data_IF_321264232310
#
_entry.id   IF_321264232310
#
_cell.length_a   1.000
_cell.length_b   1.000
_cell.length_c   1.000
_cell.angle_alpha   90.00
_cell.angle_beta   90.00
_cell.angle_gamma   90.00
#
_symmetry.space_group_name_H-M   'P 1'
#
loop_
_entity.id
_entity.type
_entity.pdbx_description
1 polymer ?
#
# COMPACT_ATOMS: atom_id res chain seq x y z
N UNK A 1 -19.82 1.98 9.30
CA UNK A 1 -19.14 0.09 9.10
C UNK A 1 -20.39 -1.01 9.06
N UNK A 2 -21.08 -1.51 9.93
CA UNK A 2 -21.26 -2.25 9.71
C UNK A 2 -22.38 -2.36 9.02
N UNK A 3 -23.43 -1.55 8.75
CA UNK A 3 -24.19 -1.85 7.54
C UNK A 3 -23.86 -1.84 5.83
N UNK A 4 -22.22 -0.94 6.02
CA UNK A 4 -21.77 -1.03 4.89
C UNK A 4 -21.15 -2.78 4.64
N UNK A 5 -20.41 -2.99 5.48
CA UNK A 5 -20.20 -4.61 5.41
C UNK A 5 -20.91 -5.14 5.19
N UNK A 6 -21.95 -5.84 5.45
CA UNK A 6 -23.47 -6.25 5.09
C UNK A 6 -23.66 -5.96 3.52
N UNK A 7 -24.03 -5.01 3.84
CA UNK A 7 -23.95 -4.62 2.04
C UNK A 7 -23.15 -5.03 1.04
N UNK A 8 -22.23 -4.75 1.39
CA UNK A 8 -20.88 -5.15 0.13
C UNK A 8 -20.47 -6.25 0.20
N UNK A 9 -20.86 -7.39 1.07
CA UNK A 9 -20.58 -8.76 1.42
C UNK A 9 -21.80 -9.59 0.63
N UNK A 10 -22.94 -9.26 1.04
CA UNK A 10 -24.12 -9.99 0.65
C UNK A 10 -24.12 -9.12 -1.35
N UNK A 11 -24.05 -8.17 -1.54
CA UNK A 11 -23.68 -7.62 -3.01
C UNK A 11 -22.87 -8.67 -3.69
N UNK A 12 -21.38 -9.08 -3.39
CA UNK A 12 -20.80 -9.57 -3.96
C UNK A 12 -20.63 -11.52 -3.43
N UNK A 13 -21.24 -11.57 -2.43
CA UNK A 13 -21.40 -13.38 -2.22
C UNK A 13 -22.70 -13.92 -2.76
N UNK A 14 -23.50 -13.24 -2.87
CA UNK A 14 -24.95 -13.48 -2.75
C UNK A 14 -25.09 -14.19 -1.31
N UNK A 15 -24.53 -13.69 -0.31
CA UNK A 15 -24.89 -14.55 1.23
C UNK A 15 -24.99 -13.33 2.03
N UNK A 16 -25.97 -13.44 2.76
CA UNK A 16 -25.77 -12.61 4.53
C UNK A 16 -24.63 -13.08 5.27
N UNK A 17 -23.89 -11.92 5.57
CA UNK A 17 -22.74 -11.86 6.73
C UNK A 17 -23.00 -12.03 7.83
N UNK A 18 -22.46 -12.92 8.30
CA UNK A 18 -22.72 -13.51 9.75
C UNK A 18 -21.28 -12.63 10.66
N UNK A 19 -21.80 -11.86 11.23
CA UNK A 19 -20.24 -11.25 12.28
C UNK A 19 -20.86 -11.26 13.30
N UNK A 20 -21.41 -12.21 14.01
CA UNK A 20 -21.95 -12.23 15.66
C UNK A 20 -21.05 -13.96 15.39
N UNK A 21 -21.29 -14.93 14.39
CA UNK A 21 -20.18 -16.23 14.31
C UNK A 21 -19.72 -16.72 13.15
N UNK A 22 -18.50 -15.65 12.69
CA UNK A 22 -17.83 -15.48 11.53
C UNK A 22 -17.45 -17.01 11.24
N UNK A 23 -17.67 -17.90 10.23
CA UNK A 23 -17.42 -19.21 9.83
C UNK A 23 -16.03 -19.05 8.71
N UNK A 24 -16.75 -18.68 7.82
CA UNK A 24 -16.13 -18.12 6.65
C UNK A 24 -14.64 -17.48 6.39
N UNK A 25 -14.15 -17.71 5.83
CA UNK A 25 -12.82 -16.69 5.46
C UNK A 25 -13.04 -15.02 5.38
N UNK A 26 -13.95 -15.04 4.31
CA UNK A 26 -14.20 -13.64 3.88
C UNK A 26 -15.44 -13.27 4.98
N UNK A 27 -16.42 -13.94 5.40
CA UNK A 27 -17.06 -13.14 6.88
C UNK A 27 -15.78 -12.84 7.86
N UNK A 28 -14.53 -13.39 8.18
CA UNK A 28 -13.73 -12.96 9.57
C UNK A 28 -13.14 -11.88 8.97
N UNK A 29 -12.65 -11.43 7.51
CA UNK A 29 -12.42 -10.39 6.91
C UNK A 29 -13.02 -9.05 7.43
N UNK A 30 -14.56 -9.49 7.55
CA UNK A 30 -15.21 -8.75 7.36
C UNK A 30 -15.89 -8.00 8.60
N UNK A 31 -15.43 -9.09 9.97
CA UNK A 31 -15.57 -9.23 10.92
C UNK A 31 -14.62 -8.33 11.46
N UNK A 32 -12.96 -8.46 11.35
CA UNK A 32 -11.60 -7.79 11.30
C UNK A 32 -11.52 -6.41 10.80
N UNK A 33 -12.38 -6.21 9.85
CA UNK A 33 -12.76 -4.35 9.13
C UNK A 33 -13.60 -3.86 10.31
N UNK A 34 -14.63 -4.56 10.76
CA UNK A 34 -15.69 -3.91 11.66
C UNK A 34 -14.73 -3.46 13.17
N UNK A 35 -14.64 -4.72 13.80
CA UNK A 35 -14.31 -4.57 15.08
C UNK A 35 -12.76 -4.36 15.37
N UNK A 36 -11.60 -4.99 14.77
CA UNK A 36 -10.46 -4.60 15.03
C UNK A 36 -10.05 -3.81 14.48
N UNK A 37 -9.72 -3.00 15.47
CA UNK A 37 -9.38 -1.35 15.71
C UNK A 37 -7.90 -1.04 16.20
N UNK A 38 -6.95 -1.72 16.41
CA UNK A 38 -5.32 -1.58 16.73
C UNK A 38 -4.24 -0.66 15.91
N UNK A 39 -3.85 0.44 16.46
CA UNK A 39 -3.08 1.18 16.07
C UNK A 39 -1.87 0.91 15.53
N UNK A 40 -1.51 -0.44 15.78
CA UNK A 40 -0.21 -0.52 14.80
C UNK A 40 -0.76 -0.89 13.84
N UNK A 41 -1.96 -1.62 13.03
CA UNK A 41 -2.21 -1.25 11.67
C UNK A 41 -2.47 -0.50 11.29
N UNK A 42 -2.60 0.40 11.58
CA UNK A 42 -1.93 2.40 10.96
C UNK A 42 -0.56 2.11 10.11
N UNK A 43 0.32 1.82 11.53
CA UNK A 43 1.73 1.94 11.33
C UNK A 43 1.84 0.79 10.29
N UNK A 44 1.64 -0.13 9.92
CA UNK A 44 1.70 -1.30 9.43
C UNK A 44 1.60 -1.23 7.51
N UNK A 45 0.45 -0.43 7.56
CA UNK A 45 -0.17 -0.02 5.83
C UNK A 45 0.34 1.58 5.24
N UNK A 46 0.92 2.02 6.47
CA UNK A 46 1.91 3.56 5.92
C UNK A 46 3.32 2.88 5.42
N UNK A 47 3.26 3.03 3.94
CA UNK A 47 4.92 2.56 3.56
C UNK A 47 6.25 3.40 4.30
N UNK A 48 6.01 4.25 4.65
CA UNK A 48 7.44 5.00 5.22
C UNK A 48 6.92 4.60 6.99
N UNK A 49 5.98 4.99 7.31
CA UNK A 49 6.04 4.15 9.38
C UNK A 49 6.35 2.71 9.30
N UNK A 50 5.99 2.10 8.68
CA UNK A 50 6.02 0.89 8.90
C UNK A 50 8.35 0.32 8.75
N UNK A 51 8.61 1.24 7.79
CA UNK A 51 10.06 0.92 8.43
C UNK A 51 10.91 0.65 9.21
N UNK A 52 10.47 1.93 10.29
CA UNK A 52 10.55 1.51 12.01
C UNK A 52 10.57 0.26 12.13
N UNK A 53 9.25 -0.19 11.79
CA UNK A 53 8.99 -1.28 12.42
C UNK A 53 10.10 -2.54 11.87
N UNK A 54 9.63 -2.42 10.50
CA UNK A 54 10.75 -3.06 9.83
C UNK A 54 12.17 -3.56 10.62
N UNK A 55 12.52 -2.27 10.78
CA UNK A 55 14.14 -1.98 10.81
C UNK A 55 14.09 -2.32 12.44
N UNK A 56 13.27 -2.27 13.03
CA UNK A 56 13.11 -2.65 14.64
C UNK A 56 13.41 -4.15 14.87
N UNK A 57 12.58 -5.01 14.03
CA UNK A 57 12.05 -6.92 14.22
C UNK A 57 13.42 -7.17 13.58
N UNK A 58 13.64 -6.75 11.88
CA UNK A 58 14.22 -8.10 11.69
C UNK A 58 15.93 -6.99 10.36
N UNK A 59 16.16 -5.75 10.93
CA UNK A 59 17.08 -4.93 10.31
C UNK A 59 17.31 -3.81 9.35
N UNK A 60 17.65 -3.09 9.01
CA UNK A 60 17.96 -1.72 7.82
C UNK A 60 18.05 -2.55 6.10
N UNK A 61 18.48 -3.96 6.27
CA UNK A 61 18.92 -4.35 5.08
C UNK A 61 17.70 -4.98 4.35
N UNK A 62 16.85 -4.56 4.86
CA UNK A 62 15.38 -5.58 4.26
C UNK A 62 14.52 -4.34 3.99
N UNK A 63 14.86 -3.10 4.12
CA UNK A 63 14.29 -2.13 3.31
C UNK A 63 15.00 -1.70 1.79
N UNK A 64 14.55 -0.90 1.65
CA UNK A 64 14.85 -0.30 -0.06
C UNK A 64 15.46 1.09 0.69
N UNK A 65 15.80 1.28 -0.44
CA UNK A 65 16.67 2.86 0.25
C UNK A 65 15.93 3.95 -0.66
N UNK A 66 15.80 4.75 0.49
CA UNK A 66 14.60 5.96 0.03
C UNK A 66 15.30 7.65 0.05
N UNK A 67 15.23 8.21 -0.97
CA UNK A 67 15.50 9.48 -1.47
C UNK A 67 15.15 10.70 -0.77
N UNK A 68 13.32 10.54 -0.27
CA UNK A 68 12.65 11.38 0.47
C UNK A 68 11.52 11.16 0.66
N UNK A 69 10.79 11.68 1.78
CA UNK A 69 9.63 11.73 1.92
C UNK A 69 8.69 13.36 2.00
N UNK A 70 7.67 13.59 1.47
CA UNK A 70 7.09 14.54 1.15
C UNK A 70 5.95 14.57 1.41
N UNK A 71 5.08 15.72 2.12
CA UNK A 71 4.19 16.09 2.49
C UNK A 71 3.25 16.60 1.40
N UNK A 72 3.72 17.58 0.57
CA UNK A 72 3.22 18.32 -0.79
C UNK A 72 4.31 17.98 -1.63
N UNK A 73 3.13 18.07 -2.90
CA UNK A 73 3.90 18.00 -4.46
C UNK A 73 5.23 18.26 -4.66
N UNK A 74 5.10 19.40 -4.32
CA UNK A 74 6.11 20.64 -4.98
C UNK A 74 7.42 20.39 -4.04
N UNK A 75 7.31 19.57 -3.16
CA UNK A 75 8.61 19.31 -2.71
C UNK A 75 9.52 18.39 -3.13
N UNK A 76 8.95 17.32 -3.55
CA UNK A 76 9.54 16.40 -4.68
C UNK A 76 10.68 17.17 -5.63
N UNK A 77 11.45 16.99 -5.35
CA UNK A 77 12.72 17.72 -5.56
C UNK A 77 13.42 16.98 -7.08
N UNK A 78 12.80 16.57 -8.12
CA UNK A 78 13.00 15.89 -8.73
C UNK A 78 14.26 16.16 -9.70
N UNK A 79 15.07 17.40 -9.46
CA UNK A 79 16.26 17.67 -10.12
C UNK A 79 17.83 16.85 -8.97
N UNK A 80 17.10 16.93 -8.26
CA UNK A 80 17.82 15.86 -6.87
C UNK A 80 18.01 14.50 -7.17
N UNK A 81 16.84 13.98 -7.58
CA UNK A 81 16.51 12.56 -7.52
C UNK A 81 17.62 12.15 -8.79
N UNK A 82 17.86 10.19 -8.54
CA UNK A 82 18.58 10.01 -9.43
C UNK A 82 18.03 9.65 -11.06
N UNK A 83 18.54 9.15 -12.07
CA UNK A 83 17.98 9.13 -12.92
C UNK A 83 16.52 8.28 -13.34
N UNK A 84 16.80 7.13 -12.33
CA UNK A 84 15.52 6.00 -12.53
C UNK A 84 14.94 6.42 -10.60
N UNK A 85 13.73 5.86 -10.86
CA UNK A 85 13.31 6.09 -9.37
C UNK A 85 11.79 5.66 -9.30
N UNK A 86 11.31 5.47 -7.96
CA UNK A 86 9.65 5.64 -7.80
C UNK A 86 9.36 6.21 -7.04
N UNK A 87 7.94 7.36 -7.03
CA UNK A 87 7.05 7.77 -6.42
C UNK A 87 5.87 6.94 -6.10
N UNK A 88 5.92 7.01 -4.76
CA UNK A 88 4.97 6.48 -4.00
C UNK A 88 4.21 6.82 -3.09
N UNK A 89 2.50 6.79 -2.84
CA UNK A 89 1.62 7.51 -1.63
C UNK A 89 1.76 6.49 -0.86
N UNK A 90 2.28 7.17 0.88
CA UNK A 90 2.32 6.07 1.41
C UNK A 90 1.30 5.38 2.15
N UNK A 91 0.05 5.97 2.46
CA UNK A 91 -1.36 6.01 2.80
C UNK A 91 -2.22 5.28 1.68
N UNK A 92 -1.88 5.37 0.61
CA UNK A 92 -2.80 4.21 -0.30
C UNK A 92 -1.93 2.46 -1.11
N UNK A 93 -2.94 2.42 -1.65
CA UNK A 93 -2.63 0.78 -2.47
C UNK A 93 -2.51 1.56 -3.85
N UNK A 94 -1.34 0.69 -4.79
CA UNK A 94 -1.77 0.96 -6.54
C UNK A 94 -1.33 2.59 -6.81
N UNK A 95 -0.83 3.45 -6.16
CA UNK A 95 -0.27 4.75 -6.61
C UNK A 95 1.08 4.92 -6.40
N UNK A 96 1.68 4.61 -7.53
CA UNK A 96 2.91 4.62 -7.75
C UNK A 96 3.11 5.51 -9.26
N UNK A 97 4.64 6.19 -8.87
CA UNK A 97 4.94 6.73 -10.23
C UNK A 97 6.12 5.98 -10.65
N UNK A 98 6.33 4.72 -11.64
CA UNK A 98 7.74 4.33 -12.18
C UNK A 98 8.59 5.18 -12.60
N UNK A 99 9.46 6.02 -12.72
CA UNK A 99 10.41 6.58 -13.23
C UNK A 99 11.76 5.61 -13.58
N UNK A 100 11.68 5.81 -14.96
CA UNK A 100 13.00 5.26 -15.59
C UNK A 100 13.95 5.46 -16.48
N UNK A 101 13.71 7.27 -16.72
CA UNK A 101 14.23 8.08 -17.19
C UNK A 101 13.52 9.20 -16.64
N UNK A 102 14.89 10.07 -15.94
CA UNK A 102 14.08 11.46 -15.11
C UNK A 102 14.11 12.17 -16.14
N UNK A 103 15.00 12.65 -17.43
CA UNK A 103 14.65 13.38 -18.56
C UNK A 103 13.27 13.59 -19.39
N UNK A 104 12.43 12.14 -18.94
CA UNK A 104 11.27 12.22 -19.76
C UNK A 104 10.05 12.50 -18.81
N UNK A 105 10.22 12.89 -17.11
CA UNK A 105 9.33 13.55 -16.75
C UNK A 105 8.78 14.77 -16.58
N UNK A 106 7.74 14.63 -17.44
CA UNK A 106 6.57 16.12 -16.96
C UNK A 106 6.16 16.54 -15.35
N UNK A 107 6.85 17.15 -14.85
CA UNK A 107 6.72 17.40 -13.28
C UNK A 107 5.71 18.30 -13.07
N UNK A 108 5.12 18.81 -13.97
CA UNK A 108 3.75 19.79 -13.86
C UNK A 108 2.52 18.22 -13.77
N UNK A 109 2.56 17.14 -14.51
CA UNK A 109 1.85 16.21 -15.00
C UNK A 109 1.65 15.69 -13.31
N UNK A 110 3.05 15.10 -13.18
CA UNK A 110 3.56 14.42 -12.04
C UNK A 110 2.66 15.41 -10.54
N UNK A 111 3.18 16.65 -10.28
CA UNK A 111 2.44 17.01 -9.55
C UNK A 111 0.55 17.34 -8.97
N UNK A 112 0.24 17.29 -10.31
CA UNK A 112 -0.68 17.19 -10.72
C UNK A 112 -1.33 15.93 -9.81
N UNK A 113 -0.76 14.57 -10.75
CA UNK A 113 -1.04 13.45 -9.92
C UNK A 113 -1.05 13.16 -8.42
N UNK A 114 0.35 13.35 -7.96
CA UNK A 114 0.60 13.47 -6.45
C UNK A 114 -0.46 14.12 -5.89
N UNK A 115 -0.77 15.18 -5.89
CA UNK A 115 -2.32 16.54 -5.96
C UNK A 115 -3.48 15.67 -5.20
N UNK A 116 -3.47 14.67 -6.39
CA UNK A 116 -4.72 14.33 -6.61
C UNK A 116 -4.75 12.47 -5.47
N UNK A 117 -3.37 11.92 -5.54
CA UNK A 117 -2.71 10.69 -4.59
C UNK A 117 -3.64 11.44 -3.14
N UNK A 118 -2.26 12.61 -2.51
CA UNK A 118 -2.90 13.07 -1.22
C UNK A 118 -3.92 13.33 -1.16
N UNK A 119 -4.76 13.94 -1.76
CA UNK A 119 -6.03 14.49 -1.60
C UNK A 119 -7.26 12.64 -1.03
N UNK A 120 -6.87 11.48 -1.05
CA UNK A 120 -7.10 10.66 -0.99
C UNK A 120 -7.20 10.42 0.23
N UNK A 121 -8.18 9.33 0.87
CA UNK A 121 -8.54 8.59 1.80
C UNK A 121 -8.91 7.06 1.68
N UNK A 122 -7.78 5.85 1.39
CA UNK A 122 -8.09 5.25 1.46
C UNK A 122 -9.20 3.88 2.01
N UNK A 123 -9.28 4.32 3.33
CA UNK A 123 -10.63 3.95 3.91
C UNK A 123 -11.99 4.08 3.48
N UNK A 124 -12.05 4.95 2.60
CA UNK A 124 -13.28 5.37 1.92
C UNK A 124 -13.80 4.67 0.66
N UNK A 125 -11.86 4.24 -0.18
CA UNK A 125 -12.13 3.66 -1.34
C UNK A 125 -12.17 2.06 -1.56
N UNK A 126 -11.74 1.32 -0.38
CA UNK A 126 -11.51 -0.05 -0.43
C UNK A 126 -12.29 -0.73 1.17
N UNK A 127 -13.65 -0.65 0.71
CA UNK A 127 -14.43 -1.39 1.64
C UNK A 127 -14.32 -1.37 2.94
N UNK A 128 -13.64 -0.11 3.70
CA UNK A 128 -13.85 1.05 4.88
C UNK A 128 -12.61 -0.08 5.84
N UNK A 129 -11.48 -0.26 5.23
CA UNK A 129 -10.53 -1.10 5.78
C UNK A 129 -9.91 -0.08 6.96
N UNK A 130 -10.38 -0.34 8.26
CA UNK A 130 -9.85 0.56 9.20
C UNK A 130 -8.42 0.85 9.38
N UNK A 131 -7.52 -0.18 8.99
CA UNK A 131 -5.64 0.06 8.71
C UNK A 131 -5.87 1.79 8.09
N UNK A 132 -6.64 2.15 7.10
CA UNK A 132 -5.74 3.00 6.30
C UNK A 132 -6.64 4.65 6.62
N UNK A 133 -7.53 4.78 7.73
CA UNK A 133 -8.33 5.45 8.17
C UNK A 133 -7.56 6.94 8.51
N UNK A 134 -6.38 6.84 9.44
CA UNK A 134 -5.84 7.57 9.90
C UNK A 134 -4.76 7.83 9.85
N UNK A 135 -4.12 7.32 8.57
CA UNK A 135 -2.57 7.46 7.95
C UNK A 135 -2.72 8.69 7.76
N UNK A 136 -0.91 9.48 7.97
CA UNK A 136 -1.16 10.82 7.24
C UNK A 136 -0.54 10.50 5.57
N UNK A 137 -1.07 11.18 4.97
CA UNK A 137 -1.19 11.40 3.48
C UNK A 137 0.53 11.53 3.68
N UNK A 138 1.27 11.00 2.78
CA UNK A 138 2.79 11.14 2.12
C UNK A 138 2.79 10.99 1.10
N UNK A 139 4.03 11.25 0.63
CA UNK A 139 5.17 10.88 -0.88
C UNK A 139 6.35 10.25 -0.32
N UNK A 140 6.56 9.28 -1.00
CA UNK A 140 7.84 8.68 -0.82
C UNK A 140 8.56 8.72 -2.11
N UNK A 141 9.87 8.62 -2.40
CA UNK A 141 11.26 8.67 -3.49
C UNK A 141 11.63 7.34 -2.84
N UNK A 142 11.57 6.38 -3.79
CA UNK A 142 12.72 5.20 -3.41
C UNK A 142 13.22 4.87 -4.57
N UNK A 143 14.31 3.80 -4.15
CA UNK A 143 15.23 3.56 -5.45
C UNK A 143 14.21 2.33 -6.31
N UNK A 144 14.47 2.72 -7.81
CA UNK A 144 13.51 1.95 -8.41
C UNK A 144 14.58 0.71 -8.37
N UNK A 145 14.04 -0.59 -7.84
CA UNK A 145 14.06 -2.18 -7.65
C UNK A 145 14.10 -2.64 -9.66
N UNK A 146 15.03 -3.35 -9.78
CA UNK A 146 15.18 -3.92 -11.24
C UNK A 146 15.70 -5.65 -11.26
N UNK A 147 15.38 -6.12 -11.69
CA UNK A 147 15.65 -7.39 -11.85
C UNK A 147 16.45 -7.68 -13.07
N UNK A 148 17.90 -8.15 -13.40
CA UNK A 148 18.81 -8.25 -14.09
C UNK A 148 18.27 -8.61 -15.85
N UNK A 149 17.88 -9.46 -15.52
CA UNK A 149 17.30 -10.17 -16.51
C UNK A 149 15.95 -10.07 -16.99
N UNK A 150 14.97 -9.35 -16.29
CA UNK A 150 13.31 -9.11 -16.10
C UNK A 150 13.14 -8.02 -16.39
N UNK A 151 11.74 -7.32 -17.06
CA UNK A 151 10.98 -6.60 -17.45
C UNK A 151 10.37 -6.13 -15.94
N UNK A 152 9.78 -7.02 -15.17
CA UNK A 152 9.35 -6.52 -14.13
C UNK A 152 9.38 -7.47 -13.00
N UNK A 153 9.53 -6.92 -11.59
CA UNK A 153 9.63 -7.80 -10.32
C UNK A 153 8.94 -8.72 -10.11
N UNK A 154 9.67 -9.88 -9.70
CA UNK A 154 8.61 -11.21 -8.57
C UNK A 154 8.21 -10.41 -7.77
N UNK A 155 6.57 -10.50 -7.57
CA UNK A 155 5.95 -10.04 -6.08
C UNK A 155 5.80 -11.38 -5.07
N UNK A 156 6.28 -11.14 -4.34
CA UNK A 156 5.97 -12.35 -3.23
C UNK A 156 5.20 -12.40 -2.24
N UNK A 157 3.73 -12.92 -2.27
CA UNK A 157 3.14 -12.52 -1.33
C UNK A 157 2.93 -13.65 0.06
N UNK A 158 3.17 -13.82 1.19
CA UNK A 158 3.41 -14.34 2.24
C UNK A 158 1.67 -14.27 2.92
N UNK A 159 0.88 -15.55 3.06
CA UNK A 159 -0.13 -15.61 3.73
C UNK A 159 0.49 -16.30 4.96
N UNK A 160 0.13 -15.36 6.24
CA UNK A 160 1.14 -15.92 7.30
C UNK A 160 -0.73 -15.95 8.64
N UNK A 161 -0.73 -17.15 9.05
CA UNK A 161 -2.10 -17.35 9.91
C UNK A 161 -1.03 -17.83 11.51
N UNK A 162 -1.40 -16.84 12.16
CA UNK A 162 -0.91 -16.98 14.05
C UNK A 162 0.78 -16.80 14.03
N UNK A 163 1.21 -15.88 12.95
CA UNK A 163 2.28 -15.51 13.10
C UNK A 163 2.99 -16.75 11.95
N UNK A 164 2.67 -17.31 11.73
CA UNK A 164 3.43 -18.88 10.77
C UNK A 164 3.35 -18.85 9.19
N UNK A 165 4.22 -18.57 8.35
CA UNK A 165 3.84 -18.80 7.02
C UNK A 165 2.99 -19.97 6.48
N UNK A 166 1.96 -19.92 6.09
CA UNK A 166 1.33 -20.94 5.24
C UNK A 166 1.17 -21.56 3.61
N UNK A 167 0.98 -20.12 3.15
CA UNK A 167 0.96 -20.37 1.69
C UNK A 167 2.23 -19.22 1.37
N UNK A 168 2.61 -19.20 -0.13
CA UNK A 168 3.01 -18.04 -0.86
C UNK A 168 2.82 -17.85 -2.32
N UNK A 169 2.11 -16.99 -2.63
CA UNK A 169 1.60 -16.66 -3.70
C UNK A 169 2.72 -16.09 -4.34
N UNK A 170 3.17 -16.43 -5.71
CA UNK A 170 4.42 -15.57 -6.59
C UNK A 170 3.49 -15.07 -7.79
N UNK A 171 3.80 -13.86 -8.18
CA UNK A 171 3.45 -12.93 -9.58
C UNK A 171 4.67 -12.29 -10.07
N UNK A 172 4.74 -13.24 -11.62
CA UNK A 172 5.35 -13.14 -12.63
C UNK A 172 5.03 -12.07 -13.27
N UNK A 173 5.72 -11.46 -13.79
CA UNK A 173 5.38 -10.15 -15.13
C UNK A 173 4.14 -9.45 -14.59
N UNK A 174 4.18 -8.73 -13.38
CA UNK A 174 3.16 -7.70 -13.19
C UNK A 174 3.16 -6.38 -13.58
N UNK A 175 2.94 -6.48 -14.85
CA UNK A 175 2.69 -5.58 -15.34
C UNK A 175 1.54 -4.40 -14.10
N UNK A 176 1.55 -2.93 -13.84
CA UNK A 176 1.03 -2.06 -13.44
C UNK A 176 0.04 -1.73 -14.14
N UNK A 177 -1.03 -1.77 -14.04
CA UNK A 177 -1.82 -1.07 -15.42
C UNK A 177 -3.01 0.23 -14.27
#
# INVERSE_FOLDING_TARGET
>A
PKLYAHFLYEYYTGKRLNLENPVEFNEKIQWYKVFYHTKILNKLVDKFAVRAYVEEKIGEKYLNEIYGVYERPEEVAFKDLPSQFVVKATHTSSHNLIVTDKKKVDTNAANKLFKKWLGKNQYYRTGQEWAYKDVKPRLIAEKYLKEDERSSLIDYKFYCFDGVAKFLEVHLDRTDN
#
